data_IF_971663990011
#
_entry.id   IF_971663990011
#
_cell.length_a   1.000
_cell.length_b   1.000
_cell.length_c   1.000
_cell.angle_alpha   90.00
_cell.angle_beta   90.00
_cell.angle_gamma   90.00
#
_symmetry.space_group_name_H-M   'P 1'
#
loop_
_entity.id
_entity.type
_entity.pdbx_description
1 polymer ?
#
# COMPACT_ATOMS: atom_id res chain seq x y z
N UNK A 1 -34.03 24.78 -7.10
CA UNK A 1 -33.10 24.25 -8.16
C UNK A 1 -32.04 23.62 -7.26
N UNK A 2 -32.09 23.28 -6.23
CA UNK A 2 -30.65 23.26 -5.06
C UNK A 2 -30.44 21.72 -4.46
N UNK A 3 -31.71 20.88 -4.96
CA UNK A 3 -31.88 19.84 -3.68
C UNK A 3 -31.06 18.42 -4.36
N UNK A 4 -30.89 18.67 -5.81
CA UNK A 4 -30.48 17.46 -6.68
C UNK A 4 -28.71 17.61 -6.79
N UNK A 5 -28.35 18.76 -6.86
CA UNK A 5 -27.12 19.47 -6.59
C UNK A 5 -26.48 18.80 -5.28
N UNK A 6 -27.03 18.85 -4.22
CA UNK A 6 -26.20 18.32 -2.94
C UNK A 6 -26.25 16.77 -2.55
N UNK A 7 -27.28 16.12 -3.39
CA UNK A 7 -27.32 14.75 -3.29
C UNK A 7 -26.89 14.34 -4.10
N UNK A 8 -26.24 14.57 -4.98
CA UNK A 8 -25.02 14.05 -5.91
C UNK A 8 -23.86 14.70 -5.58
N UNK A 9 -23.47 15.66 -4.62
CA UNK A 9 -22.26 16.20 -3.92
C UNK A 9 -22.13 14.85 -2.75
N UNK A 10 -23.24 14.44 -1.95
CA UNK A 10 -23.25 13.65 -1.05
C UNK A 10 -22.68 12.31 -1.25
N UNK A 11 -23.36 11.85 -2.28
CA UNK A 11 -22.87 10.37 -2.74
C UNK A 11 -21.90 10.34 -3.44
N UNK A 12 -20.96 11.56 -3.78
CA UNK A 12 -19.47 11.24 -4.39
C UNK A 12 -18.80 11.27 -3.19
N UNK A 13 -18.70 11.92 -2.39
CA UNK A 13 -18.25 12.40 -0.58
C UNK A 13 -18.42 10.76 -0.18
N UNK A 14 -19.78 9.64 -0.37
CA UNK A 14 -19.68 8.37 0.07
C UNK A 14 -18.68 7.51 -0.56
N UNK A 15 -18.97 7.98 -1.47
CA UNK A 15 -17.69 6.59 -2.39
C UNK A 15 -16.80 7.05 -2.46
N UNK A 16 -16.02 8.27 -2.21
CA UNK A 16 -14.80 8.19 -2.14
C UNK A 16 -14.36 7.77 -0.54
N UNK A 17 -15.21 7.73 0.51
CA UNK A 17 -14.89 7.55 1.79
C UNK A 17 -14.75 5.43 1.50
N UNK A 18 -15.76 5.68 0.80
CA UNK A 18 -15.78 3.93 0.66
C UNK A 18 -14.55 3.44 -0.50
N UNK A 19 -13.85 4.17 -0.99
CA UNK A 19 -12.40 3.76 -1.75
C UNK A 19 -11.65 3.99 -0.56
N UNK A 20 -11.15 5.16 0.54
CA UNK A 20 -10.29 5.30 1.00
C UNK A 20 -10.28 4.19 2.36
N UNK A 21 -11.66 3.91 2.37
CA UNK A 21 -11.55 2.74 3.77
C UNK A 21 -11.15 1.20 3.25
N UNK A 22 -11.28 0.75 1.93
CA UNK A 22 -10.61 -0.56 1.25
C UNK A 22 -8.80 -0.11 1.10
N UNK A 23 -8.75 1.22 0.40
CA UNK A 23 -7.13 1.20 0.18
C UNK A 23 -7.35 0.83 1.78
N UNK A 24 -7.17 1.47 2.91
CA UNK A 24 -6.38 1.36 4.33
C UNK A 24 -7.05 -0.20 4.70
N UNK A 25 -7.82 -0.65 4.35
CA UNK A 25 -7.80 -2.67 4.53
C UNK A 25 -6.51 -3.13 4.07
N UNK A 26 -6.52 -3.14 2.37
CA UNK A 26 -5.53 -3.55 1.24
C UNK A 26 -4.08 -2.67 1.80
N UNK A 27 -3.64 -1.78 2.77
CA UNK A 27 -2.45 -1.30 3.10
C UNK A 27 -2.01 -2.05 4.30
N UNK A 28 -3.02 -2.02 5.22
CA UNK A 28 -2.81 -3.17 6.48
C UNK A 28 -2.44 -4.65 6.35
N UNK A 29 -3.26 -5.38 4.95
CA UNK A 29 -3.39 -6.75 4.66
C UNK A 29 -1.39 -6.68 4.08
N UNK A 30 -1.39 -6.07 3.28
CA UNK A 30 0.09 -5.44 2.26
C UNK A 30 0.94 -5.58 3.59
N UNK A 31 1.06 -4.39 4.58
CA UNK A 31 2.01 -4.22 5.54
C UNK A 31 2.25 -5.43 6.47
N UNK A 32 1.25 -6.49 6.94
CA UNK A 32 1.75 -7.81 7.14
C UNK A 32 2.67 -8.92 6.81
N UNK A 33 1.86 -8.62 5.24
CA UNK A 33 2.73 -9.52 4.44
C UNK A 33 4.43 -9.43 4.47
N UNK A 34 4.86 -7.64 4.15
CA UNK A 34 5.41 -7.16 4.26
C UNK A 34 6.77 -7.95 5.42
N UNK A 35 5.74 -7.58 6.41
CA UNK A 35 6.61 -7.57 7.75
C UNK A 35 7.06 -9.07 7.75
N UNK A 36 6.30 -10.28 7.44
CA UNK A 36 6.25 -11.15 7.81
C UNK A 36 7.17 -12.04 6.81
N UNK A 37 7.21 -11.74 5.67
CA UNK A 37 8.55 -11.74 4.48
C UNK A 37 9.91 -11.08 4.95
N UNK A 38 9.95 -9.78 5.61
CA UNK A 38 11.22 -9.41 6.02
C UNK A 38 11.71 -10.01 7.42
N UNK A 39 10.58 -10.48 7.61
CA UNK A 39 11.10 -11.47 9.54
C UNK A 39 11.45 -12.60 8.58
N UNK A 40 11.43 -13.46 7.59
CA UNK A 40 11.62 -14.52 6.72
C UNK A 40 13.32 -14.26 6.95
N UNK A 41 13.39 -12.93 5.73
CA UNK A 41 14.98 -12.86 5.13
C UNK A 41 15.55 -12.82 6.12
N UNK A 42 15.40 -11.53 7.65
CA UNK A 42 16.35 -11.62 8.32
C UNK A 42 16.64 -13.06 9.20
N UNK A 43 16.10 -13.65 9.22
CA UNK A 43 16.10 -15.37 9.74
C UNK A 43 17.16 -15.77 8.72
N UNK A 44 16.96 -15.99 7.77
CA UNK A 44 17.57 -16.86 6.52
C UNK A 44 18.95 -16.19 6.44
N UNK A 45 19.29 -14.30 6.51
CA UNK A 45 20.31 -13.53 6.74
C UNK A 45 21.25 -14.56 8.09
N UNK A 46 20.67 -14.91 9.30
CA UNK A 46 21.31 -14.99 10.30
C UNK A 46 21.72 -16.56 10.18
N UNK A 47 20.93 -17.17 9.42
CA UNK A 47 20.97 -18.67 9.75
C UNK A 47 22.06 -19.20 8.48
N UNK A 48 23.07 -17.82 7.76
CA UNK A 48 24.08 -18.29 6.75
C UNK A 48 23.09 -18.28 5.23
N UNK A 49 21.63 -18.57 5.14
CA UNK A 49 21.08 -18.44 3.82
C UNK A 49 21.22 -17.73 3.25
N UNK A 50 21.41 -17.91 1.39
CA UNK A 50 21.68 -17.09 0.69
C UNK A 50 20.69 -16.43 0.52
N UNK A 51 20.90 -14.75 0.59
CA UNK A 51 19.94 -13.75 0.18
C UNK A 51 19.28 -13.48 -1.36
N UNK A 52 18.00 -14.80 -1.65
CA UNK A 52 17.66 -14.41 -3.40
C UNK A 52 16.74 -13.43 -3.25
N UNK A 53 17.21 -12.28 -2.75
CA UNK A 53 16.10 -11.08 -3.11
C UNK A 53 16.93 -10.29 -3.96
N UNK A 54 16.68 -10.30 -4.74
CA UNK A 54 17.08 -9.19 -6.39
C UNK A 54 16.95 -7.84 -5.85
N UNK A 55 17.57 -7.24 -5.84
CA UNK A 55 17.96 -6.06 -5.61
C UNK A 55 16.74 -4.65 -5.91
N UNK A 56 15.96 -3.88 -5.22
CA UNK A 56 15.44 -2.82 -5.75
C UNK A 56 16.26 -2.19 -6.90
N UNK A 57 15.61 -1.60 -8.08
CA UNK A 57 16.26 -1.02 -9.08
C UNK A 57 16.88 0.31 -8.69
N UNK A 58 17.94 0.63 -8.85
CA UNK A 58 18.49 1.85 -8.14
C UNK A 58 17.39 2.95 -8.52
N UNK A 59 16.98 4.15 -8.04
CA UNK A 59 16.44 4.98 -7.74
C UNK A 59 16.30 5.65 -9.05
N UNK A 60 15.98 5.98 -9.76
CA UNK A 60 16.34 6.99 -11.26
C UNK A 60 16.72 8.49 -10.31
N UNK A 61 17.76 8.42 -10.46
CA UNK A 61 18.69 9.70 -10.14
C UNK A 61 17.43 10.80 -11.11
N UNK A 62 16.64 11.15 -10.85
CA UNK A 62 15.71 12.48 -11.79
C UNK A 62 16.91 13.46 -11.83
N UNK A 63 17.12 13.68 -13.06
CA UNK A 63 18.03 15.30 -13.49
C UNK A 63 17.12 16.24 -13.36
N UNK A 64 17.15 16.84 -12.40
CA UNK A 64 16.30 18.01 -11.92
C UNK A 64 17.13 18.64 -11.37
#
# INVERSE_FOLDING_TARGET
>A
MNDKTETGQQSRKQAIEAQAKLRRERAAEKLRENLSKRKQQVRARRSGQADETNGLPAAKMDES
#
